data_IF_125220479178
#
_entry.id   IF_125220479178
#
_cell.length_a   1.000
_cell.length_b   1.000
_cell.length_c   1.000
_cell.angle_alpha   90.00
_cell.angle_beta   90.00
_cell.angle_gamma   90.00
#
_symmetry.space_group_name_H-M   'P 1'
#
loop_
_entity.id
_entity.type
_entity.pdbx_description
1 polymer ?
#
# COMPACT_ATOMS: atom_id res chain seq x y z
N UNK A 1 26.18 -8.91 90.56
CA UNK A 1 27.62 -9.19 90.65
C UNK A 1 27.53 -10.00 89.20
N UNK A 2 28.97 -9.86 88.85
CA UNK A 2 29.26 -10.12 87.10
C UNK A 2 29.32 -9.57 86.05
N UNK A 3 30.18 -9.17 85.55
CA UNK A 3 30.16 -8.24 84.14
C UNK A 3 30.90 -9.23 83.18
N UNK A 4 30.08 -9.97 81.63
CA UNK A 4 31.08 -9.65 80.50
C UNK A 4 30.23 -9.44 79.61
N UNK A 5 31.22 -9.45 78.24
CA UNK A 5 30.33 -9.49 76.77
C UNK A 5 31.31 -10.54 76.15
N UNK A 6 30.16 -10.83 74.69
CA UNK A 6 30.80 -11.32 73.95
C UNK A 6 30.25 -11.04 72.80
N UNK A 7 30.62 -10.29 71.55
CA UNK A 7 30.07 -10.02 70.34
C UNK A 7 30.48 -11.70 69.45
N UNK A 8 28.93 -12.23 68.49
CA UNK A 8 29.43 -12.71 67.57
C UNK A 8 28.59 -11.95 66.28
N UNK A 9 29.63 -11.65 65.01
CA UNK A 9 29.28 -11.81 63.60
C UNK A 9 27.91 -11.48 63.04
N UNK A 10 27.71 -10.74 62.01
CA UNK A 10 26.70 -10.45 61.70
C UNK A 10 26.34 -11.18 60.33
N UNK A 11 24.81 -11.63 60.01
CA UNK A 11 24.81 -11.75 58.68
C UNK A 11 23.45 -10.90 58.37
N UNK A 12 23.76 -9.87 57.45
CA UNK A 12 22.28 -9.28 57.07
C UNK A 12 22.24 -9.21 55.14
N UNK A 13 21.24 -10.24 55.15
CA UNK A 13 20.98 -10.74 53.57
C UNK A 13 19.93 -9.20 53.19
N UNK A 14 21.00 -8.50 52.82
CA UNK A 14 20.91 -7.84 51.28
C UNK A 14 20.01 -8.05 50.43
N UNK A 15 18.47 -7.91 50.19
CA UNK A 15 17.66 -8.48 49.26
C UNK A 15 18.06 -7.59 47.84
N UNK A 16 18.88 -7.32 46.90
CA UNK A 16 18.78 -6.34 45.68
C UNK A 16 17.68 -6.80 44.96
N UNK A 17 16.72 -6.23 44.98
CA UNK A 17 16.11 -6.35 43.38
C UNK A 17 16.46 -5.38 41.91
N UNK A 18 16.85 -6.46 41.40
CA UNK A 18 17.39 -6.13 39.76
C UNK A 18 16.29 -5.73 39.19
N UNK A 19 15.79 -4.53 38.88
CA UNK A 19 15.17 -4.04 38.15
C UNK A 19 15.40 -3.76 36.68
N UNK A 20 15.40 -4.72 36.37
CA UNK A 20 16.03 -4.44 34.43
C UNK A 20 14.85 -3.13 33.33
N UNK A 21 15.59 -2.59 33.04
CA UNK A 21 14.66 -1.84 32.28
C UNK A 21 14.18 -2.67 31.19
N UNK A 22 13.34 -2.54 30.71
CA UNK A 22 12.44 -3.48 29.40
C UNK A 22 12.62 -2.18 28.51
N UNK A 23 13.50 -2.23 27.66
CA UNK A 23 13.72 -1.49 26.71
C UNK A 23 12.90 -2.19 25.31
N UNK A 24 11.73 -1.71 25.17
CA UNK A 24 10.34 -1.91 24.44
C UNK A 24 11.05 -0.61 23.13
N UNK A 25 11.72 -1.18 22.27
CA UNK A 25 12.17 -0.83 20.62
C UNK A 25 10.69 -1.33 20.10
N UNK A 26 10.63 0.04 19.82
CA UNK A 26 9.53 -0.26 18.35
C UNK A 26 9.81 -0.99 17.34
N UNK A 27 9.25 -2.16 17.11
CA UNK A 27 9.53 -3.11 15.67
C UNK A 27 8.47 -2.11 14.40
N UNK A 28 8.99 -1.21 14.26
CA UNK A 28 9.04 -1.32 13.03
C UNK A 28 9.30 -2.22 11.41
N UNK A 29 7.96 -2.65 11.57
CA UNK A 29 7.59 -3.84 10.10
C UNK A 29 7.44 -2.80 9.06
N UNK A 30 8.54 -2.68 8.10
CA UNK A 30 8.28 -1.76 6.82
C UNK A 30 7.43 -3.08 5.94
N UNK A 31 6.25 -2.91 6.43
CA UNK A 31 5.71 -3.84 5.39
C UNK A 31 5.99 -3.70 3.48
N UNK A 32 5.78 -4.86 3.09
CA UNK A 32 6.09 -5.07 1.42
C UNK A 32 5.47 -4.45 0.33
N UNK A 33 5.34 -2.60 0.41
CA UNK A 33 4.68 -2.22 -0.08
C UNK A 33 6.02 -1.26 -1.07
N UNK A 34 5.65 -1.44 -2.48
CA UNK A 34 6.51 -1.28 -3.61
C UNK A 34 5.69 -0.37 -4.17
N UNK A 35 5.95 1.45 -4.15
CA UNK A 35 5.06 2.24 -5.27
C UNK A 35 4.46 1.81 -6.59
N UNK A 36 3.64 1.75 -7.07
CA UNK A 36 3.33 1.96 -8.26
C UNK A 36 2.79 3.17 -8.96
N UNK A 37 2.73 2.87 -10.14
CA UNK A 37 2.05 3.84 -11.35
C UNK A 37 1.50 3.23 -12.59
N UNK A 38 0.16 3.56 -13.39
CA UNK A 38 -0.41 3.57 -14.26
C UNK A 38 -1.02 4.30 -14.92
N UNK A 39 -0.28 4.66 -16.36
CA UNK A 39 -0.56 5.87 -17.15
C UNK A 39 -2.23 5.68 -17.45
N UNK A 40 -2.73 4.63 -17.85
CA UNK A 40 -4.08 4.17 -17.77
C UNK A 40 -4.96 3.03 -17.47
N UNK A 41 -6.07 2.59 -17.12
CA UNK A 41 -6.73 1.57 -17.33
C UNK A 41 -6.10 0.51 -18.21
N UNK A 42 -6.18 0.78 -19.48
CA UNK A 42 -5.90 0.09 -20.48
C UNK A 42 -4.73 -0.56 -20.53
N UNK A 43 -3.52 -0.24 -19.45
CA UNK A 43 -2.57 -0.34 -19.52
C UNK A 43 -1.53 -1.36 -18.43
N UNK A 44 -0.51 -1.87 -17.69
CA UNK A 44 -0.29 -3.07 -16.61
C UNK A 44 0.09 -1.55 -15.52
N UNK A 45 -0.17 -1.97 -14.35
CA UNK A 45 0.86 -1.55 -13.31
C UNK A 45 2.25 -1.43 -13.34
N UNK A 46 2.75 -0.47 -13.21
CA UNK A 46 4.82 -0.66 -13.26
C UNK A 46 5.00 -0.09 -11.98
N UNK A 47 5.74 -1.03 -11.60
CA UNK A 47 6.53 -1.26 -10.05
C UNK A 47 7.18 -0.14 -10.43
N UNK A 48 7.78 0.84 -9.58
CA UNK A 48 9.24 1.83 -9.02
C UNK A 48 10.31 1.32 -9.29
N UNK A 49 11.34 1.81 -9.86
CA UNK A 49 12.34 1.25 -10.48
C UNK A 49 13.15 0.14 -8.96
N UNK A 50 13.26 1.38 -7.78
CA UNK A 50 13.42 0.89 -6.42
C UNK A 50 13.19 -0.50 -5.88
N UNK A 51 11.58 -0.74 -6.45
CA UNK A 51 11.03 -1.63 -5.74
C UNK A 51 11.72 -3.16 -5.82
N UNK A 52 11.95 -3.92 -4.14
CA UNK A 52 13.33 -5.33 -4.65
C UNK A 52 12.73 -6.34 -4.80
N UNK A 53 12.73 -6.69 -5.68
CA UNK A 53 11.95 -8.26 -6.34
C UNK A 53 12.56 -9.39 -5.76
N UNK A 54 13.93 -9.18 -4.87
CA UNK A 54 14.58 -10.62 -4.04
C UNK A 54 15.38 -11.31 -5.30
N UNK A 55 15.59 -12.50 -5.10
CA UNK A 55 16.17 -13.53 -5.40
C UNK A 55 15.35 -14.44 -6.14
N UNK A 56 16.24 -14.81 -7.47
CA UNK A 56 15.47 -16.15 -8.17
C UNK A 56 15.50 -17.33 -7.12
N UNK A 57 14.45 -17.81 -7.05
CA UNK A 57 14.21 -19.63 -6.82
C UNK A 57 14.45 -20.38 -7.68
N UNK A 58 15.91 -21.71 -8.21
CA UNK A 58 16.14 -22.08 -9.06
C UNK A 58 15.81 -23.33 -8.91
N UNK A 59 14.75 -24.15 -9.82
CA UNK A 59 14.69 -25.84 -9.40
C UNK A 59 13.94 -26.20 -8.27
N UNK A 60 14.65 -26.86 -7.29
CA UNK A 60 14.41 -27.26 -6.14
C UNK A 60 14.26 -26.61 -5.02
N UNK A 61 14.82 -25.88 -5.28
CA UNK A 61 14.99 -24.18 -3.95
C UNK A 61 14.08 -23.83 -3.25
N UNK A 62 13.87 -23.93 -1.61
CA UNK A 62 12.77 -23.77 -1.33
C UNK A 62 13.08 -22.22 -0.61
N UNK A 63 11.92 -21.52 -0.22
CA UNK A 63 12.02 -20.51 0.59
C UNK A 63 13.38 -20.48 1.81
N UNK A 64 13.98 -19.14 1.84
CA UNK A 64 14.93 -18.66 3.46
C UNK A 64 14.18 -18.28 4.39
N UNK A 65 12.66 -17.65 3.94
CA UNK A 65 11.55 -17.66 5.84
C UNK A 65 10.84 -17.83 5.25
N UNK A 66 10.03 -18.20 6.26
CA UNK A 66 8.52 -18.35 5.84
C UNK A 66 7.60 -16.81 6.02
N UNK A 67 8.31 -15.66 6.39
CA UNK A 67 8.07 -14.31 6.35
C UNK A 67 8.36 -13.50 5.16
N UNK A 68 8.67 -14.43 3.81
CA UNK A 68 8.51 -13.77 2.73
C UNK A 68 7.81 -13.42 1.86
N UNK A 69 7.61 -12.44 1.17
CA UNK A 69 7.33 -12.20 -0.61
C UNK A 69 7.07 -13.04 -1.68
N UNK A 70 6.88 -13.55 -2.13
CA UNK A 70 6.91 -14.29 -3.47
C UNK A 70 6.73 -13.33 -4.67
N UNK A 71 7.37 -13.64 -6.10
CA UNK A 71 7.06 -13.20 -7.68
C UNK A 71 6.97 -13.68 -8.14
N UNK A 72 6.05 -14.54 -8.95
CA UNK A 72 6.70 -15.50 -10.17
C UNK A 72 6.62 -13.84 -11.46
N UNK A 73 8.00 -14.30 -11.85
CA UNK A 73 8.66 -13.08 -12.89
C UNK A 73 8.36 -14.31 -14.42
N UNK A 74 7.50 -13.29 -15.27
CA UNK A 74 6.99 -14.16 -16.38
C UNK A 74 7.96 -13.87 -17.61
N UNK A 75 9.10 -13.11 -17.02
CA UNK A 75 9.54 -12.59 -18.23
C UNK A 75 10.56 -11.46 -18.24
N UNK A 76 11.39 -11.17 -19.12
CA UNK A 76 12.52 -9.64 -19.19
C UNK A 76 11.93 -9.36 -20.78
N UNK A 77 11.50 -8.16 -20.93
CA UNK A 77 10.98 -7.84 -22.19
C UNK A 77 11.87 -6.68 -22.13
N UNK A 78 11.85 -6.31 -24.03
CA UNK A 78 12.23 -5.27 -24.60
C UNK A 78 11.63 -3.89 -24.85
N UNK A 79 9.90 -4.04 -24.37
CA UNK A 79 9.14 -3.08 -24.33
C UNK A 79 8.20 -3.76 -23.15
N UNK A 80 7.11 -2.46 -23.03
CA UNK A 80 5.66 -2.99 -21.82
C UNK A 80 5.73 -4.06 -22.37
N UNK A 81 4.96 -4.94 -21.59
CA UNK A 81 3.92 -6.18 -21.85
C UNK A 81 2.37 -5.75 -22.02
N UNK A 82 1.91 -5.76 -23.08
CA UNK A 82 0.49 -5.22 -23.29
C UNK A 82 -0.57 -5.81 -22.43
N UNK A 83 -1.52 -4.99 -22.19
CA UNK A 83 -2.53 -5.83 -20.94
C UNK A 83 -3.19 -6.77 -21.95
N UNK A 84 -3.39 -6.74 -22.92
CA UNK A 84 -4.22 -8.05 -23.14
C UNK A 84 -3.44 -9.41 -23.65
N UNK A 85 -1.92 -9.31 -23.83
CA UNK A 85 -1.72 -10.61 -23.74
C UNK A 85 -1.46 -11.24 -22.06
N UNK A 86 -1.26 -9.96 -21.47
CA UNK A 86 -1.02 -10.23 -19.61
C UNK A 86 -2.54 -10.90 -19.30
N UNK A 87 -4.07 -10.56 -19.92
CA UNK A 87 -5.21 -11.68 -19.81
C UNK A 87 -5.68 -12.72 -20.08
N UNK A 88 -3.90 -13.20 -20.53
CA UNK A 88 -3.88 -14.58 -20.73
C UNK A 88 -3.67 -15.64 -19.18
N UNK A 89 -3.10 -14.40 -18.21
CA UNK A 89 -2.73 -14.89 -16.99
C UNK A 89 -3.57 -14.94 -16.07
N UNK A 90 -4.18 -13.92 -16.03
CA UNK A 90 -5.59 -13.59 -14.96
C UNK A 90 -6.83 -15.32 -15.02
N UNK A 91 -6.92 -15.98 -16.33
CA UNK A 91 -7.68 -17.34 -15.99
C UNK A 91 -6.63 -18.05 -14.73
N UNK A 92 -5.56 -17.77 -14.28
CA UNK A 92 -4.49 -18.75 -13.84
C UNK A 92 -3.96 -18.31 -12.39
N UNK A 93 -4.20 -17.24 -12.29
CA UNK A 93 -3.65 -16.58 -10.66
C UNK A 93 -4.41 -16.17 -10.03
N UNK A 94 -4.29 -15.44 -9.06
CA UNK A 94 -5.10 -15.59 -7.59
C UNK A 94 -4.42 -13.53 -7.43
N UNK A 95 -3.09 -13.24 -8.00
CA UNK A 95 -3.03 -11.89 -7.94
C UNK A 95 -3.11 -10.55 -9.63
N UNK A 96 -2.06 -9.81 -9.36
CA UNK A 96 -2.46 -9.12 -10.36
C UNK A 96 -0.68 -9.06 -11.31
N UNK A 97 -0.73 -8.68 -12.66
CA UNK A 97 0.32 -8.84 -13.36
C UNK A 97 1.26 -7.09 -13.54
N UNK A 98 2.36 -7.10 -13.25
CA UNK A 98 3.15 -6.21 -13.36
C UNK A 98 4.35 -6.20 -13.92
N UNK A 99 4.90 -4.64 -13.91
CA UNK A 99 6.19 -4.04 -15.17
C UNK A 99 6.86 -3.26 -14.15
N UNK A 100 7.74 -4.15 -13.88
CA UNK A 100 9.20 -3.40 -13.49
C UNK A 100 9.74 -3.00 -14.26
N UNK A 101 10.36 -1.84 -14.43
CA UNK A 101 11.49 -0.86 -15.65
C UNK A 101 12.36 -1.09 -14.77
N UNK A 102 13.40 -1.73 -15.58
CA UNK A 102 14.86 -1.70 -15.56
C UNK A 102 15.85 -0.82 -16.36
N UNK A 103 16.79 -0.74 -16.85
CA UNK A 103 17.88 0.06 -17.57
C UNK A 103 17.25 0.52 -19.13
N UNK A 104 16.89 -1.06 -19.78
CA UNK A 104 16.72 -0.67 -21.49
C UNK A 104 15.43 -1.83 -21.24
N UNK A 105 14.63 -2.45 -20.37
CA UNK A 105 14.08 -3.52 -20.30
C UNK A 105 12.84 -3.73 -19.44
N UNK A 106 12.09 -4.38 -19.83
CA UNK A 106 10.88 -4.51 -18.36
C UNK A 106 10.94 -5.87 -17.75
N UNK A 107 10.66 -5.93 -16.39
CA UNK A 107 10.44 -7.41 -15.88
C UNK A 107 8.95 -7.80 -15.72
N UNK A 108 8.41 -8.62 -16.44
CA UNK A 108 7.23 -9.40 -16.14
C UNK A 108 7.35 -9.76 -15.20
N UNK A 109 6.47 -9.90 -13.96
CA UNK A 109 6.19 -9.80 -12.42
C UNK A 109 4.70 -10.17 -12.05
N UNK A 110 4.42 -11.57 -11.55
CA UNK A 110 2.75 -11.38 -10.94
C UNK A 110 2.73 -11.60 -9.59
N UNK A 111 2.22 -11.06 -8.69
CA UNK A 111 2.46 -11.21 -7.49
C UNK A 111 1.96 -9.76 -6.73
N UNK A 112 2.22 -9.55 -5.96
CA UNK A 112 2.69 -10.63 -4.52
C UNK A 112 2.11 -11.08 -3.61
N UNK A 113 2.65 -12.68 -3.39
CA UNK A 113 2.16 -13.78 -3.11
C UNK A 113 2.99 -13.65 -1.61
N UNK A 114 2.09 -13.50 -0.14
CA UNK A 114 2.53 -13.87 0.81
C UNK A 114 2.85 -15.63 0.96
N UNK A 115 2.02 -16.01 -0.02
CA UNK A 115 2.48 -17.89 0.56
C UNK A 115 3.01 -18.42 -0.82
N UNK A 116 4.10 -19.11 -0.39
CA UNK A 116 5.20 -19.93 -1.34
C UNK A 116 4.30 -21.22 -2.15
N UNK A 117 3.73 -21.58 -1.32
CA UNK A 117 2.42 -22.35 -1.78
C UNK A 117 1.34 -22.46 -3.37
N UNK A 118 1.05 -21.46 -2.98
CA UNK A 118 -0.13 -20.83 -4.42
C UNK A 118 1.28 -20.24 -5.25
N UNK A 119 1.77 -19.51 -5.02
CA UNK A 119 3.05 -19.26 -6.38
C UNK A 119 3.53 -20.46 -6.86
N UNK A 120 4.01 -21.97 -6.00
CA UNK A 120 3.95 -22.78 -6.77
C UNK A 120 3.13 -23.80 -7.37
N UNK A 121 1.79 -23.36 -7.16
CA UNK A 121 0.77 -24.01 -7.99
C UNK A 121 0.22 -22.74 -9.18
N UNK A 122 0.86 -21.83 -9.14
CA UNK A 122 0.20 -20.96 -10.64
C UNK A 122 1.07 -20.70 -11.13
N UNK A 123 2.64 -21.04 -10.98
CA UNK A 123 3.59 -21.19 -11.91
C UNK A 123 3.90 -22.18 -12.79
N UNK A 124 3.03 -23.30 -12.61
CA UNK A 124 3.36 -24.47 -13.66
C UNK A 124 2.08 -24.18 -14.87
N UNK A 125 1.23 -22.98 -14.68
CA UNK A 125 0.46 -22.86 -15.52
C UNK A 125 0.19 -21.57 -16.40
N UNK A 126 1.17 -20.51 -15.84
CA UNK A 126 2.06 -19.52 -16.60
C UNK A 126 3.12 -20.31 -17.43
N UNK A 127 3.79 -21.23 -17.36
CA UNK A 127 4.78 -22.01 -17.83
C UNK A 127 3.97 -22.51 -19.33
N UNK A 128 2.88 -23.23 -19.09
CA UNK A 128 1.85 -23.05 -20.31
C UNK A 128 1.33 -22.03 -21.30
N UNK A 129 1.42 -21.19 -20.82
CA UNK A 129 0.83 -19.56 -21.80
C UNK A 129 2.61 -19.89 -22.77
N UNK A 130 2.13 -19.86 -24.13
CA UNK A 130 2.89 -19.60 -25.58
C UNK A 130 3.76 -18.25 -24.74
N UNK A 131 5.09 -18.84 -24.82
CA UNK A 131 6.06 -17.59 -24.96
C UNK A 131 6.71 -17.52 -23.05
N UNK A 132 5.95 -18.27 -22.33
CA UNK A 132 6.69 -17.70 -20.98
C UNK A 132 6.65 -19.23 -19.97
N UNK A 133 7.37 -20.36 -21.10
CA UNK A 133 7.86 -21.34 -20.45
C UNK A 133 8.77 -21.15 -19.47
N UNK A 134 9.42 -20.27 -19.66
CA UNK A 134 11.07 -19.76 -18.66
C UNK A 134 10.25 -18.78 -17.14
N UNK A 135 9.23 -18.63 -17.13
CA UNK A 135 8.78 -18.23 -15.51
C UNK A 135 9.22 -18.95 -14.51
N UNK A 136 9.61 -18.41 -13.33
CA UNK A 136 10.22 -18.77 -12.32
C UNK A 136 9.58 -18.27 -10.99
N UNK A 137 9.97 -18.78 -9.85
CA UNK A 137 9.54 -17.86 -8.31
C UNK A 137 10.91 -16.77 -8.29
N UNK A 138 10.44 -15.73 -7.80
CA UNK A 138 11.77 -14.73 -7.16
C UNK A 138 11.31 -14.71 -5.59
N UNK A 139 12.07 -14.61 -4.39
CA UNK A 139 11.56 -14.33 -3.33
C UNK A 139 12.41 -13.25 -2.94
N UNK A 140 11.85 -12.65 -1.94
CA UNK A 140 11.99 -10.89 -1.40
C UNK A 140 11.73 -11.48 0.04
N UNK A 141 12.65 -11.57 1.30
CA UNK A 141 13.03 -11.65 2.70
C UNK A 141 12.45 -10.33 3.09
N UNK A 142 11.43 -10.62 3.66
CA UNK A 142 10.89 -9.15 4.88
C UNK A 142 11.73 -9.02 5.81
N UNK A 143 13.17 -7.93 5.58
CA UNK A 143 14.19 -7.97 6.15
C UNK A 143 13.78 -7.19 7.90
N UNK A 144 14.22 -7.80 8.76
CA UNK A 144 14.60 -7.18 10.40
C UNK A 144 15.95 -6.22 9.66
N UNK A 145 15.75 -5.03 9.08
CA UNK A 145 16.68 -3.96 9.08
C UNK A 145 17.56 -4.02 8.52
N UNK A 146 17.46 -5.11 7.43
CA UNK A 146 18.54 -4.94 6.35
C UNK A 146 18.51 -3.49 5.46
N UNK A 147 19.62 -3.06 5.68
CA UNK A 147 19.49 -1.36 5.21
C UNK A 147 19.77 -1.19 3.63
N UNK A 148 18.85 -0.79 3.00
CA UNK A 148 19.28 -0.16 1.59
C UNK A 148 20.61 0.28 1.01
N UNK A 149 21.93 -0.51 0.55
CA UNK A 149 22.61 0.48 0.26
C UNK A 149 22.78 1.03 -0.54
N UNK A 150 23.91 1.87 0.22
CA UNK A 150 23.77 3.67 -0.20
C UNK A 150 23.89 3.97 -1.12
N UNK A 151 22.99 4.54 -2.53
CA UNK A 151 23.09 5.48 -3.26
C UNK A 151 23.64 6.69 -2.75
N UNK A 152 25.10 6.61 -3.31
CA UNK A 152 25.31 8.66 -2.58
C UNK A 152 24.50 9.19 -3.91
N UNK A 153 23.81 10.46 -3.16
CA UNK A 153 22.83 11.35 -3.96
C UNK A 153 23.47 12.32 -4.90
N UNK A 154 23.77 12.33 -5.70
CA UNK A 154 24.18 13.73 -6.70
C UNK A 154 23.87 14.85 -5.89
N UNK A 155 24.65 15.64 -6.09
CA UNK A 155 24.16 17.16 -5.70
C UNK A 155 23.82 17.96 -6.94
N UNK A 156 22.74 18.76 -5.97
CA UNK A 156 21.24 19.27 -6.76
C UNK A 156 22.43 21.06 -7.07
N UNK A 157 22.16 21.31 -8.07
CA UNK A 157 21.94 22.89 -8.63
C UNK A 157 20.82 23.88 -7.92
N UNK A 158 21.14 24.97 -7.83
CA UNK A 158 20.34 25.93 -7.63
C UNK A 158 19.45 26.31 -8.11
N UNK A 159 18.03 26.79 -7.61
CA UNK A 159 16.77 27.52 -8.68
C UNK A 159 16.85 29.12 -9.28
N UNK A 160 16.19 29.40 -10.41
CA UNK A 160 16.33 30.25 -10.55
C UNK A 160 14.99 30.52 -10.77
N UNK A 161 14.07 32.19 -10.72
CA UNK A 161 12.98 32.59 -10.61
C UNK A 161 12.46 32.91 -11.32
N UNK A 162 10.52 32.66 -11.48
CA UNK A 162 9.73 33.27 -11.69
C UNK A 162 9.58 34.51 -12.93
N UNK A 163 8.31 33.69 -13.70
CA UNK A 163 7.34 34.63 -14.62
C UNK A 163 6.20 33.98 -14.39
N UNK A 164 4.90 34.63 -14.47
CA UNK A 164 3.13 34.87 -14.20
C UNK A 164 2.67 36.09 -15.44
N UNK A 165 1.87 35.49 -16.12
CA UNK A 165 0.45 36.30 -15.97
C UNK A 165 -0.41 34.94 -16.38
N UNK A 166 -1.44 34.78 -15.91
CA UNK A 166 -2.90 35.60 -15.36
C UNK A 166 -3.83 36.20 -16.15
N UNK A 167 -4.93 35.58 -15.71
CA UNK A 167 -6.88 35.86 -16.74
C UNK A 167 -7.25 35.26 -17.71
N UNK A 168 -8.32 35.13 -18.36
CA UNK A 168 -9.84 35.12 -17.13
C UNK A 168 -10.33 34.20 -18.10
N UNK A 169 -11.78 34.30 -16.87
CA UNK A 169 -12.80 33.11 -17.59
C UNK A 169 -14.12 33.61 -18.57
N UNK A 170 -15.08 32.81 -19.40
CA UNK A 170 -16.39 32.55 -19.38
C UNK A 170 -16.90 31.31 -18.93
N UNK A 171 -18.34 31.25 -18.66
CA UNK A 171 -19.38 30.70 -17.72
C UNK A 171 -20.75 29.84 -18.80
N UNK A 172 -21.52 28.95 -18.48
CA UNK A 172 -22.60 28.73 -18.49
C UNK A 172 -23.92 29.51 -19.51
N UNK A 173 -25.28 29.16 -18.97
CA UNK A 173 -25.66 27.41 -18.42
C UNK A 173 -26.68 27.14 -19.40
N UNK A 174 -27.23 26.07 -18.18
CA UNK A 174 -28.95 25.31 -18.05
C UNK A 174 -29.49 24.65 -19.61
N UNK A 175 -30.64 23.77 -19.70
CA UNK A 175 -31.18 22.78 -18.74
C UNK A 175 -32.08 21.73 -19.67
N UNK A 176 -33.09 20.42 -19.12
CA UNK A 176 -33.22 20.27 -17.59
C UNK A 176 -33.47 18.20 -17.74
N UNK A 177 -34.12 18.13 -17.06
CA UNK A 177 -35.24 16.94 -17.27
C UNK A 177 -34.73 15.73 -17.73
N UNK A 178 -34.91 14.41 -17.42
CA UNK A 178 -35.74 13.81 -16.01
C UNK A 178 -35.05 11.94 -15.63
N UNK A 179 -34.62 11.52 -14.91
CA UNK A 179 -34.79 10.18 -14.68
C UNK A 179 -35.42 9.02 -15.24
N UNK A 180 -34.41 7.75 -15.57
CA UNK A 180 -34.66 6.69 -14.37
C UNK A 180 -33.23 5.54 -14.22
N UNK A 181 -32.73 5.75 -13.13
CA UNK A 181 -31.70 4.30 -12.34
C UNK A 181 -30.79 3.84 -12.99
N UNK A 182 -29.66 4.49 -13.08
CA UNK A 182 -28.29 4.00 -13.03
C UNK A 182 -27.37 4.90 -12.80
N UNK A 183 -27.11 5.40 -11.32
CA UNK A 183 -26.09 6.33 -10.70
C UNK A 183 -25.15 6.63 -11.10
N UNK A 184 -24.57 6.23 -12.29
CA UNK A 184 -23.18 6.20 -12.75
C UNK A 184 -22.63 7.72 -13.15
N UNK A 185 -23.03 8.47 -11.75
CA UNK A 185 -22.39 10.31 -12.09
C UNK A 185 -20.98 10.21 -11.93
N UNK A 186 -20.11 8.81 -12.48
CA UNK A 186 -18.81 9.61 -12.48
C UNK A 186 -18.28 11.01 -13.24
N UNK A 187 -17.90 11.59 -12.31
CA UNK A 187 -16.50 12.52 -13.80
C UNK A 187 -15.91 11.66 -14.42
N UNK A 188 -15.31 11.96 -15.49
CA UNK A 188 -15.06 11.00 -16.47
C UNK A 188 -13.24 10.41 -16.31
N UNK A 189 -12.67 10.12 -15.42
CA UNK A 189 -11.46 9.69 -14.35
C UNK A 189 -11.63 9.12 -13.42
N UNK A 190 -13.10 8.86 -12.45
CA UNK A 190 -13.36 8.78 -11.17
C UNK A 190 -14.56 7.37 -11.10
N UNK A 191 -14.42 6.14 -10.06
CA UNK A 191 -15.48 5.34 -9.67
C UNK A 191 -15.09 5.23 -9.10
N UNK A 192 -16.53 5.08 -7.68
CA UNK A 192 -16.24 4.14 -6.40
C UNK A 192 -16.29 3.06 -6.58
N UNK A 193 -15.48 2.11 -5.54
CA UNK A 193 -15.10 0.41 -5.60
C UNK A 193 -15.63 0.03 -4.30
N UNK A 194 -15.21 0.58 -3.20
CA UNK A 194 -16.05 -0.10 -2.20
C UNK A 194 -17.69 1.43 -1.68
N UNK A 195 -18.27 0.73 -1.21
CA UNK A 195 -19.16 1.53 -0.01
C UNK A 195 -19.99 0.85 0.64
N UNK A 196 -20.06 1.30 2.06
CA UNK A 196 -20.45 0.83 3.43
C UNK A 196 -21.69 1.87 3.51
N UNK A 197 -22.32 1.33 4.57
CA UNK A 197 -23.48 2.32 5.40
C UNK A 197 -23.61 1.98 7.06
N UNK A 198 -23.04 2.57 7.58
CA UNK A 198 -23.23 1.99 9.24
C UNK A 198 -23.76 3.17 9.97
N UNK A 199 -24.54 2.74 10.64
CA UNK A 199 -25.71 3.65 11.98
C UNK A 199 -26.00 5.42 10.91
N UNK A 200 -26.18 5.45 9.45
CA UNK A 200 -27.28 6.49 8.84
C UNK A 200 -25.70 7.09 8.28
N UNK A 201 -24.75 6.77 8.29
CA UNK A 201 -23.11 7.89 7.79
C UNK A 201 -23.09 6.64 6.58
N UNK A 202 -23.09 7.62 5.34
CA UNK A 202 -22.42 6.84 4.28
C UNK A 202 -20.88 7.13 3.70
N UNK A 203 -20.30 5.56 3.35
CA UNK A 203 -18.83 5.54 3.15
C UNK A 203 -18.02 5.27 1.99
N UNK A 204 -17.68 5.81 1.12
CA UNK A 204 -17.11 5.82 -0.13
C UNK A 204 -15.28 5.66 0.04
N UNK A 205 -15.29 4.81 -0.72
CA UNK A 205 -13.79 4.76 -1.51
C UNK A 205 -13.83 4.47 -3.07
N UNK A 206 -13.23 5.93 -3.10
CA UNK A 206 -13.32 6.42 -5.00
C UNK A 206 -11.51 5.89 -5.05
N UNK A 207 -11.38 5.30 -6.34
CA UNK A 207 -10.59 4.87 -7.25
C UNK A 207 -10.55 6.37 -8.31
N UNK A 208 -9.14 6.82 -9.17
CA UNK A 208 -9.01 7.78 -9.91
C UNK A 208 -8.14 7.03 -10.36
N UNK A 209 -8.65 7.26 -12.15
CA UNK A 209 -7.99 6.55 -13.32
C UNK A 209 -7.29 7.37 -14.24
N UNK A 210 -6.79 9.07 -13.79
CA UNK A 210 -5.66 9.54 -14.40
C UNK A 210 -4.25 9.42 -14.69
N UNK A 211 -3.73 9.40 -15.05
CA UNK A 211 -2.46 8.41 -15.53
C UNK A 211 -1.27 9.02 -14.16
N UNK A 212 -1.62 9.73 -13.74
CA UNK A 212 -0.73 10.60 -12.63
C UNK A 212 -0.89 10.02 -11.31
N UNK A 213 -2.15 9.63 -11.12
CA UNK A 213 -2.63 8.60 -9.45
C UNK A 213 -2.01 7.83 -9.78
N UNK A 214 -0.78 8.16 -8.28
CA UNK A 214 -0.46 6.87 -7.51
C UNK A 214 -1.29 5.67 -6.70
N UNK A 215 -0.86 4.49 -6.90
CA UNK A 215 -1.55 3.77 -5.84
C UNK A 215 -0.44 2.55 -5.14
N UNK A 216 -1.32 1.51 -4.44
CA UNK A 216 -0.36 0.31 -4.44
C UNK A 216 -1.49 -0.92 -4.69
N UNK A 217 -1.26 -2.17 -4.30
CA UNK A 217 -2.10 -3.07 -3.99
C UNK A 217 -2.51 -3.71 -2.95
N UNK A 218 -3.95 -4.02 -2.86
CA UNK A 218 -4.55 -5.14 -1.73
C UNK A 218 -5.46 -5.90 -2.54
N UNK A 219 -5.85 -7.11 -2.20
CA UNK A 219 -6.94 -8.13 -2.59
C UNK A 219 -7.35 -8.03 -4.13
N UNK A 220 -5.88 -7.93 -4.93
CA UNK A 220 -6.27 -8.15 -6.48
C UNK A 220 -6.24 -6.58 -7.14
N UNK A 221 -6.44 -5.68 -6.02
CA UNK A 221 -7.17 -4.20 -6.47
C UNK A 221 -6.48 -3.26 -6.29
N UNK A 222 -6.01 -2.33 -7.22
CA UNK A 222 -4.89 -0.99 -7.47
C UNK A 222 -6.09 -0.27 -6.41
N UNK A 223 -5.17 0.48 -5.50
CA UNK A 223 -6.43 1.83 -4.53
C UNK A 223 -5.33 2.92 -4.29
N UNK A 224 -6.18 3.92 -4.31
CA UNK A 224 -5.50 5.03 -4.70
C UNK A 224 -4.53 5.68 -3.64
N UNK A 225 -3.43 6.21 -3.83
CA UNK A 225 -2.44 6.99 -3.08
C UNK A 225 -2.59 8.11 -2.91
N UNK A 226 -3.45 9.49 -2.83
CA UNK A 226 -3.29 10.72 -2.65
C UNK A 226 -2.64 11.17 -1.45
N UNK A 227 -2.61 12.75 -1.58
CA UNK A 227 -2.18 13.70 -0.66
C UNK A 227 -3.49 14.19 -0.26
N UNK A 228 -3.25 14.63 1.09
CA UNK A 228 -4.60 14.77 1.73
C UNK A 228 -4.60 15.90 1.32
N UNK A 229 -4.38 17.55 0.54
CA UNK A 229 -4.91 18.33 -0.43
C UNK A 229 -5.69 17.87 -1.78
N UNK A 230 -5.25 16.27 -2.27
CA UNK A 230 -6.12 16.00 -2.92
C UNK A 230 -7.17 14.89 -2.87
N UNK A 231 -7.11 14.13 -1.60
CA UNK A 231 -8.05 13.53 -0.97
C UNK A 231 -9.06 14.52 -0.34
N UNK A 232 -8.82 15.59 -0.14
CA UNK A 232 -10.28 16.90 0.25
C UNK A 232 -10.90 16.77 -1.22
N UNK A 233 -10.03 16.83 -2.03
CA UNK A 233 -11.06 17.25 -3.20
C UNK A 233 -11.72 16.13 -4.08
N UNK A 234 -10.90 15.19 -4.19
CA UNK A 234 -11.62 13.72 -4.21
C UNK A 234 -13.35 13.88 -3.29
N UNK A 235 -12.82 14.13 -2.38
CA UNK A 235 -14.32 13.95 -1.67
C UNK A 235 -15.45 14.86 -1.93
N UNK A 236 -14.57 16.10 -1.97
CA UNK A 236 -15.65 17.36 -2.56
C UNK A 236 -16.45 17.17 -3.79
N UNK A 237 -15.26 16.84 -4.48
CA UNK A 237 -15.84 16.23 -5.98
C UNK A 237 -17.10 15.22 -5.94
N UNK A 238 -17.25 14.33 -4.79
CA UNK A 238 -18.74 13.77 -4.52
C UNK A 238 -19.60 14.13 -3.95
N UNK A 239 -19.26 15.57 -3.29
CA UNK A 239 -20.14 16.33 -2.34
C UNK A 239 -20.18 15.63 -0.68
N UNK A 240 -18.50 14.63 -0.15
CA UNK A 240 -18.44 14.40 0.73
C UNK A 240 -17.26 14.82 1.43
N UNK A 241 -17.24 14.45 2.70
CA UNK A 241 -15.94 14.61 3.32
C UNK A 241 -15.04 13.74 3.55
N UNK A 242 -13.95 13.91 3.99
CA UNK A 242 -13.19 12.96 4.62
C UNK A 242 -13.71 12.72 6.12
N UNK A 243 -13.53 11.26 6.62
CA UNK A 243 -13.80 10.64 8.04
C UNK A 243 -13.46 11.62 8.99
N UNK A 244 -14.29 11.93 9.77
CA UNK A 244 -13.82 12.43 11.76
C UNK A 244 -13.24 10.64 12.29
N UNK A 245 -12.57 10.92 13.44
CA UNK A 245 -12.34 9.86 14.11
C UNK A 245 -13.05 8.60 14.56
N UNK A 246 -14.68 9.54 14.84
CA UNK A 246 -15.59 8.60 15.68
C UNK A 246 -16.14 7.88 14.73
N UNK A 247 -16.33 8.41 13.61
CA UNK A 247 -16.52 7.75 12.15
C UNK A 247 -16.02 6.71 11.86
N UNK A 248 -14.36 7.12 11.56
CA UNK A 248 -13.35 5.92 11.76
C UNK A 248 -13.50 4.48 12.16
N UNK A 249 -13.55 5.13 13.54
CA UNK A 249 -13.86 3.93 14.95
C UNK A 249 -14.97 2.79 14.27
N UNK A 250 -16.28 3.97 14.67
CA UNK A 250 -17.30 3.13 14.22
C UNK A 250 -17.41 2.02 12.73
N UNK A 251 -16.71 2.17 11.96
CA UNK A 251 -16.03 1.46 10.67
C UNK A 251 -15.77 -0.05 10.84
N UNK A 252 -14.23 0.49 11.62
CA UNK A 252 -13.62 -0.35 12.15
C UNK A 252 -14.66 -1.46 12.96
N UNK A 253 -15.44 -1.00 14.40
CA UNK A 253 -16.19 -1.95 15.05
C UNK A 253 -17.59 -2.70 14.35
N UNK A 254 -17.68 -2.09 12.89
CA UNK A 254 -18.33 -2.85 12.45
C UNK A 254 -18.46 -4.11 11.56
N UNK A 255 -16.59 -4.08 11.54
CA UNK A 255 -16.15 -5.20 11.06
C UNK A 255 -16.02 -5.46 9.42
N UNK A 256 -17.15 -4.45 8.68
CA UNK A 256 -17.26 -4.72 7.74
C UNK A 256 -16.12 -4.77 6.67
N UNK A 257 -14.95 -3.93 6.76
CA UNK A 257 -13.53 -3.77 6.15
C UNK A 257 -12.72 -5.41 6.29
N UNK A 258 -13.07 -6.01 6.93
CA UNK A 258 -12.33 -7.33 6.85
C UNK A 258 -13.18 -8.29 6.23
N UNK A 259 -14.74 -8.31 5.99
CA UNK A 259 -15.35 -9.32 5.71
C UNK A 259 -15.42 -9.28 4.20
N UNK A 260 -15.16 -7.55 4.07
CA UNK A 260 -15.70 -7.21 2.31
C UNK A 260 -14.41 -7.24 1.81
N UNK A 261 -12.99 -7.42 1.87
CA UNK A 261 -11.68 -7.17 2.18
C UNK A 261 -11.34 -6.06 1.32
N UNK A 262 -11.68 -4.61 2.48
CA UNK A 262 -10.95 -3.02 2.47
C UNK A 262 -9.94 -3.51 2.36
N UNK A 263 -8.69 -2.82 1.41
CA UNK A 263 -7.56 -2.27 1.80
C UNK A 263 -7.33 -1.87 2.88
N UNK A 264 -6.65 -2.44 3.66
CA UNK A 264 -5.88 -2.18 5.38
C UNK A 264 -4.44 -1.83 5.44
N UNK A 265 -3.62 -2.66 4.69
CA UNK A 265 -2.54 -2.43 4.71
C UNK A 265 -1.86 -0.55 5.03
N UNK A 266 -2.47 0.17 4.10
CA UNK A 266 -2.34 1.78 4.29
C UNK A 266 -3.01 2.50 4.89
N UNK A 267 -2.97 3.56 6.06
CA UNK A 267 -3.54 3.99 6.71
C UNK A 267 -4.71 4.87 5.47
N UNK A 268 -5.54 5.39 6.15
CA UNK A 268 -6.54 6.23 5.36
C UNK A 268 -6.49 8.16 5.71
N UNK A 269 -7.11 8.96 5.06
CA UNK A 269 -6.73 10.05 5.20
C UNK A 269 -8.33 10.60 5.93
N UNK A 270 -7.85 10.78 7.53
CA UNK A 270 -9.05 11.36 8.25
C UNK A 270 -8.73 13.36 7.81
N UNK A 271 -9.93 13.75 8.69
CA UNK A 271 -10.48 15.23 8.38
C UNK A 271 -9.09 15.80 9.40
N UNK A 272 -8.83 16.52 9.32
CA UNK A 272 -7.76 17.65 9.89
C UNK A 272 -6.16 16.91 9.94
N UNK A 273 -5.47 16.39 8.31
CA UNK A 273 -4.85 15.77 8.16
C UNK A 273 -4.04 14.60 8.91
N UNK A 274 -4.92 13.81 9.27
CA UNK A 274 -4.68 12.82 10.37
C UNK A 274 -4.88 11.32 9.14
N UNK A 275 -3.99 10.85 9.79
CA UNK A 275 -3.63 9.21 9.68
C UNK A 275 -4.36 8.33 10.08
N UNK A 276 -5.66 7.67 9.53
CA UNK A 276 -6.31 6.41 10.22
C UNK A 276 -6.06 5.17 9.79
N UNK A 277 -5.19 4.69 11.12
CA UNK A 277 -5.07 3.12 10.81
C UNK A 277 -6.15 2.42 11.19
N UNK A 278 -5.59 0.98 10.47
CA UNK A 278 -7.07 -0.14 10.73
C UNK A 278 -6.68 -1.24 12.13
N UNK A 279 -5.85 -0.56 13.17
CA UNK A 279 -5.79 -0.92 14.37
C UNK A 279 -6.30 0.23 15.65
N UNK A 280 -6.96 1.18 14.98
CA UNK A 280 -7.40 2.20 15.50
C UNK A 280 -7.05 2.55 15.90
N UNK A 281 -5.19 3.33 15.86
CA UNK A 281 -4.81 3.98 16.10
C UNK A 281 -4.81 5.30 15.09
N UNK A 282 -4.79 6.71 15.51
CA UNK A 282 -4.84 7.63 15.07
C UNK A 282 -3.62 8.56 15.16
N UNK A 283 -3.20 9.37 14.00
CA UNK A 283 -1.77 9.64 14.13
C UNK A 283 -1.94 11.34 13.62
N UNK A 284 -1.16 12.41 13.93
CA UNK A 284 -1.51 13.99 13.20
C UNK A 284 -0.15 13.51 11.70
N UNK A 285 -0.29 14.06 10.79
CA UNK A 285 0.38 13.63 9.47
C UNK A 285 0.83 14.88 9.08
N UNK A 286 1.94 14.58 8.04
CA UNK A 286 2.66 15.55 7.12
C UNK A 286 1.29 15.60 5.58
N UNK A 287 0.75 16.27 5.10
CA UNK A 287 -0.26 16.33 4.24
C UNK A 287 0.46 16.06 2.71
N UNK A 288 1.76 15.77 2.48
CA UNK A 288 2.20 15.46 1.31
C UNK A 288 2.19 13.79 1.50
N UNK A 289 2.26 13.10 3.19
CA UNK A 289 1.91 11.76 2.72
C UNK A 289 1.28 11.03 1.61
N UNK A 290 1.24 9.74 0.98
CA UNK A 290 0.10 9.65 -0.15
C UNK A 290 -0.43 8.18 0.71
N UNK A 291 -1.74 8.38 1.21
CA UNK A 291 -2.35 7.45 1.96
C UNK A 291 -3.85 6.82 1.32
N UNK A 292 -4.70 6.01 1.61
CA UNK A 292 -5.80 5.22 1.16
C UNK A 292 -6.48 6.76 1.14
N UNK A 293 -7.63 6.96 0.42
CA UNK A 293 -9.01 8.02 1.10
C UNK A 293 -10.01 7.16 1.25
N UNK A 294 -11.35 7.55 2.30
CA UNK A 294 -12.66 7.28 2.64
C UNK A 294 -13.09 8.27 2.37
N UNK A 295 -14.12 8.66 2.11
CA UNK A 295 -15.10 9.73 1.74
C UNK A 295 -16.39 9.39 2.75
N UNK A 296 -16.87 10.08 3.53
CA UNK A 296 -18.46 10.07 4.14
C UNK A 296 -19.15 11.25 4.17
N UNK A 297 -20.67 11.05 4.14
CA UNK A 297 -21.69 12.01 4.17
C UNK A 297 -22.91 11.61 5.25
#
# INVERSE_FOLDING_TARGET
>A
MGLMLKNMLRTVSSLTLLALPAFFQPVWAEDFLCDATQASTNQLPVLDKACPIGQGLWGKQKPKSQSSNFWIQCGVLSKPLPLQKAKLFYAHISTDVWLKPEANTYRCLIGPYTDYAQAQKELPLIQKVPGYKEAFIREVQRSNGQAAASVQKPKAPAPVATKKPQAKPKAQPKTLAEVPKAQATAASNMTIRLSATTNGIEYQVPHITSGDAQFYMEHGLAWNRLSYDSAEKTCATLNMRLATEEEWQRLLDSKLMKSDQWPMHLPYWGWGKKGLFTSGKVSQLKGSSLLNVICVK
#
